data_IF_409367754425
#
_entry.id   IF_409367754425
#
_cell.length_a   1.000
_cell.length_b   1.000
_cell.length_c   1.000
_cell.angle_alpha   90.00
_cell.angle_beta   90.00
_cell.angle_gamma   90.00
#
_symmetry.space_group_name_H-M   'P 1'
#
loop_
_entity.id
_entity.type
_entity.pdbx_description
1 polymer ?
#
# COMPACT_ATOMS: atom_id res chain seq x y z
N UNK A 1 -4.86 -5.61 6.26
CA UNK A 1 -5.85 -6.36 6.66
C UNK A 1 -5.11 -7.61 6.90
N UNK A 2 -4.44 -8.15 6.03
CA UNK A 2 -3.62 -9.51 5.95
C UNK A 2 -2.59 -9.86 7.00
N UNK A 3 -1.58 -8.74 6.97
CA UNK A 3 -0.61 -8.51 7.99
C UNK A 3 -1.48 -8.37 9.60
N UNK A 4 -2.53 -7.81 9.61
CA UNK A 4 -2.91 -8.11 11.37
C UNK A 4 -3.48 -9.42 11.45
N UNK A 5 -4.22 -9.57 10.53
CA UNK A 5 -4.77 -11.17 10.73
C UNK A 5 -3.37 -12.19 10.79
N UNK A 6 -2.39 -11.82 9.99
CA UNK A 6 -1.30 -13.33 9.88
C UNK A 6 -0.63 -13.20 11.36
N UNK A 7 -0.59 -11.73 11.96
CA UNK A 7 0.12 -11.80 12.89
C UNK A 7 -0.77 -12.56 14.41
N UNK A 8 -2.46 -11.84 14.55
CA UNK A 8 -3.11 -12.53 15.44
C UNK A 8 -3.19 -13.95 15.25
N UNK A 9 -3.07 -14.55 14.02
CA UNK A 9 -3.24 -16.06 14.09
C UNK A 9 -1.82 -16.64 14.30
N UNK A 10 -0.89 -16.27 14.25
CA UNK A 10 0.71 -16.45 14.97
C UNK A 10 0.56 -16.50 15.94
N UNK A 11 -0.20 -15.72 16.63
CA UNK A 11 0.41 -15.53 18.38
C UNK A 11 -0.99 -16.60 18.72
N UNK A 12 -1.92 -16.57 17.92
CA UNK A 12 -2.96 -17.86 18.66
C UNK A 12 -2.27 -19.38 18.55
N UNK A 13 -2.08 -19.60 17.41
CA UNK A 13 -1.38 -21.09 17.49
C UNK A 13 -0.25 -21.25 17.89
N UNK A 14 0.87 -20.19 17.83
CA UNK A 14 1.58 -20.36 19.38
C UNK A 14 1.73 -20.17 20.59
N UNK A 15 0.70 -19.31 21.08
CA UNK A 15 -0.09 -19.89 22.48
C UNK A 15 -0.43 -21.35 22.94
N UNK A 16 -1.10 -21.78 21.69
CA UNK A 16 -1.59 -23.03 21.88
C UNK A 16 -0.56 -23.99 22.11
N UNK A 17 0.26 -24.16 21.09
CA UNK A 17 1.63 -24.76 20.83
C UNK A 17 2.54 -24.31 22.43
N UNK A 18 2.70 -23.48 23.31
CA UNK A 18 3.37 -23.47 24.51
C UNK A 18 2.68 -23.82 25.36
N UNK A 19 0.56 -23.70 25.41
CA UNK A 19 0.19 -24.32 26.44
C UNK A 19 0.27 -25.65 26.51
N UNK A 20 0.75 -26.41 25.65
CA UNK A 20 0.95 -28.12 25.19
C UNK A 20 2.11 -28.28 26.22
N UNK A 21 3.01 -27.52 26.16
CA UNK A 21 4.62 -27.52 26.47
C UNK A 21 4.52 -26.93 27.98
N UNK A 22 3.38 -26.39 28.42
CA UNK A 22 3.76 -25.61 29.43
C UNK A 22 4.44 -25.95 30.91
N UNK A 23 4.64 -26.83 31.71
CA UNK A 23 5.21 -27.14 32.54
C UNK A 23 6.61 -27.24 31.83
N UNK A 24 6.92 -27.37 30.87
CA UNK A 24 8.48 -27.38 30.00
C UNK A 24 9.20 -26.40 29.82
N UNK A 25 7.93 -25.50 29.84
CA UNK A 25 8.35 -24.03 29.67
C UNK A 25 8.63 -23.10 30.50
N UNK A 26 7.98 -23.86 31.63
CA UNK A 26 7.88 -22.56 32.82
C UNK A 26 9.29 -23.31 33.54
N UNK A 27 9.32 -24.28 33.32
CA UNK A 27 11.27 -24.91 34.28
C UNK A 27 12.05 -23.94 33.42
N UNK A 28 11.65 -24.13 32.00
CA UNK A 28 12.94 -23.20 31.70
C UNK A 28 12.88 -21.92 31.68
N UNK A 29 11.87 -21.37 32.11
CA UNK A 29 12.10 -19.83 32.35
C UNK A 29 12.83 -19.56 33.69
N UNK A 30 12.11 -20.17 35.04
CA UNK A 30 12.98 -20.30 36.26
C UNK A 30 14.19 -20.60 36.15
N UNK A 31 14.51 -21.12 34.93
CA UNK A 31 16.30 -21.49 35.48
C UNK A 31 17.11 -20.30 34.92
N UNK A 32 15.91 -19.06 33.81
CA UNK A 32 16.87 -17.85 33.30
C UNK A 32 16.90 -17.00 34.43
N UNK A 33 16.72 -16.87 35.75
CA UNK A 33 16.73 -15.77 36.49
C UNK A 33 16.21 -16.20 37.65
N UNK A 34 16.45 -15.23 38.77
CA UNK A 34 16.36 -15.51 40.17
C UNK A 34 14.96 -14.75 40.89
N UNK A 35 14.68 -13.64 40.12
CA UNK A 35 13.45 -12.86 40.24
C UNK A 35 12.38 -12.82 39.06
N UNK A 36 10.78 -12.98 39.46
CA UNK A 36 9.91 -13.01 39.16
C UNK A 36 9.86 -12.23 38.01
N UNK A 37 10.09 -10.85 37.67
CA UNK A 37 9.64 -9.61 37.21
C UNK A 37 10.32 -10.21 35.82
N UNK A 38 11.59 -10.44 36.38
CA UNK A 38 12.89 -11.13 35.63
C UNK A 38 12.41 -12.03 34.29
N UNK A 39 11.58 -13.15 34.93
CA UNK A 39 11.52 -14.63 34.50
C UNK A 39 10.20 -14.25 33.69
N UNK A 40 9.35 -13.04 33.56
CA UNK A 40 8.53 -12.73 32.81
C UNK A 40 8.82 -12.25 31.97
N UNK A 41 9.81 -10.94 31.55
CA UNK A 41 10.61 -10.30 30.63
C UNK A 41 10.85 -11.35 30.13
N UNK A 42 11.73 -12.52 30.31
CA UNK A 42 12.43 -13.48 29.60
C UNK A 42 12.01 -14.75 28.91
N UNK A 43 10.77 -14.83 29.72
CA UNK A 43 9.39 -15.73 29.05
C UNK A 43 9.04 -14.97 27.46
N UNK A 44 8.70 -13.62 27.94
CA UNK A 44 8.20 -12.98 26.58
C UNK A 44 9.06 -13.08 25.47
N UNK A 45 10.36 -12.64 25.56
CA UNK A 45 11.46 -13.05 24.70
C UNK A 45 11.42 -14.23 24.25
N UNK A 46 11.63 -15.27 25.18
CA UNK A 46 11.93 -16.71 24.61
C UNK A 46 10.17 -17.34 23.86
N UNK A 47 9.61 -16.93 24.04
CA UNK A 47 8.02 -17.29 23.01
C UNK A 47 8.16 -16.53 22.10
N UNK A 48 8.97 -15.44 21.69
CA UNK A 48 8.93 -14.75 20.87
C UNK A 48 10.18 -15.44 19.89
N UNK A 49 10.78 -15.96 20.38
CA UNK A 49 12.41 -16.15 19.61
C UNK A 49 11.54 -17.65 18.89
N UNK A 50 11.16 -18.26 19.63
CA UNK A 50 10.79 -19.82 19.82
C UNK A 50 9.88 -19.83 18.52
N UNK A 51 8.20 -19.25 18.66
CA UNK A 51 7.76 -18.95 16.85
C UNK A 51 7.85 -18.85 16.29
N UNK A 52 9.10 -17.02 16.07
CA UNK A 52 9.68 -16.81 15.14
C UNK A 52 10.65 -18.03 14.48
N UNK A 53 11.55 -18.92 15.11
CA UNK A 53 11.80 -20.08 14.37
C UNK A 53 11.00 -21.39 14.27
N UNK A 54 10.10 -21.22 14.86
CA UNK A 54 8.42 -22.35 14.17
C UNK A 54 8.08 -22.12 13.32
N UNK A 55 8.35 -20.70 12.96
CA UNK A 55 7.35 -20.37 11.97
C UNK A 55 8.27 -19.82 10.68
N UNK A 56 9.31 -20.08 10.79
CA UNK A 56 10.49 -19.28 9.91
C UNK A 56 10.42 -20.26 8.61
N UNK A 57 10.49 -21.57 8.60
CA UNK A 57 10.32 -22.13 7.33
C UNK A 57 9.27 -22.45 6.66
N UNK A 58 8.13 -22.30 7.34
CA UNK A 58 6.93 -21.77 6.33
C UNK A 58 6.60 -20.89 6.45
N UNK A 59 6.84 -19.61 6.50
CA UNK A 59 6.61 -18.00 6.16
C UNK A 59 6.08 -18.32 4.43
N UNK A 60 6.40 -18.91 3.70
CA UNK A 60 6.06 -18.79 2.38
C UNK A 60 4.58 -19.83 2.20
N UNK A 61 4.24 -20.74 2.85
CA UNK A 61 3.02 -21.78 2.92
C UNK A 61 1.73 -20.90 3.56
N UNK A 62 2.57 -20.16 4.92
CA UNK A 62 1.79 -19.16 5.72
C UNK A 62 1.34 -18.33 5.22
N UNK A 63 1.90 -17.08 4.11
CA UNK A 63 1.85 -16.42 3.71
C UNK A 63 0.54 -17.06 2.53
N UNK A 64 0.75 -18.08 1.79
CA UNK A 64 -0.05 -18.37 0.71
C UNK A 64 -1.58 -18.50 1.51
N UNK A 65 -1.70 -19.12 2.71
CA UNK A 65 -2.94 -19.55 3.43
C UNK A 65 -3.51 -18.48 3.63
N UNK A 66 -3.07 -17.17 4.44
CA UNK A 66 -3.23 -15.97 4.81
C UNK A 66 -3.70 -15.60 3.12
N UNK A 67 -3.26 -15.45 2.04
CA UNK A 67 -3.95 -14.90 1.18
C UNK A 67 -5.00 -15.78 0.52
N UNK A 68 -5.45 -16.78 0.67
CA UNK A 68 -6.08 -17.78 0.67
C UNK A 68 -7.61 -17.25 1.71
N UNK A 69 -7.43 -16.82 2.64
CA UNK A 69 -8.61 -16.80 3.90
C UNK A 69 -8.83 -15.10 3.40
N UNK A 70 -8.31 -14.22 3.33
CA UNK A 70 -7.99 -12.85 3.08
C UNK A 70 -7.81 -12.50 1.43
N UNK A 71 -8.43 -12.86 0.45
CA UNK A 71 -7.87 -12.70 -0.55
C UNK A 71 -7.65 -11.22 -0.98
N UNK A 72 -6.39 -10.98 -1.57
CA UNK A 72 -6.21 -9.80 -1.74
C UNK A 72 -7.57 -9.29 -2.93
N UNK A 73 -7.83 -7.61 -2.16
CA UNK A 73 -8.76 -6.94 -3.06
C UNK A 73 -7.79 -6.53 -4.21
N UNK A 74 -8.47 -7.46 -5.44
CA UNK A 74 -8.16 -7.31 -6.70
C UNK A 74 -8.13 -5.71 -7.25
N UNK A 75 -9.04 -5.05 -6.34
CA UNK A 75 -9.49 -3.66 -6.81
C UNK A 75 -8.65 -2.55 -5.67
N UNK A 76 -7.51 -3.21 -4.82
CA UNK A 76 -7.00 -2.55 -3.99
C UNK A 76 -5.76 -1.80 -5.07
N UNK A 77 -6.36 -0.96 -5.38
CA UNK A 77 -5.07 -0.42 -5.68
C UNK A 77 -4.13 0.19 -4.64
N UNK A 78 -2.53 -0.42 -4.55
CA UNK A 78 -1.56 -0.32 -3.85
C UNK A 78 -1.38 1.29 -3.94
N UNK A 79 -2.03 2.14 -2.77
CA UNK A 79 -2.43 3.43 -2.32
C UNK A 79 -0.95 3.91 -1.95
N UNK A 80 -0.47 5.28 -2.35
CA UNK A 80 0.28 5.83 -2.33
C UNK A 80 1.33 5.48 -3.22
N UNK A 81 3.16 5.73 -2.90
CA UNK A 81 3.87 5.79 -3.92
C UNK A 81 4.42 4.33 -3.28
N UNK A 82 5.43 3.73 -4.67
CA UNK A 82 6.22 2.45 -4.17
C UNK A 82 7.52 2.18 -4.32
N UNK A 83 8.13 3.27 -5.38
CA UNK A 83 9.49 3.60 -5.73
C UNK A 83 10.09 4.66 -5.04
N UNK A 84 9.51 5.53 -4.20
CA UNK A 84 10.14 6.71 -3.87
C UNK A 84 10.81 6.33 -2.56
N UNK A 85 11.71 6.53 -2.75
CA UNK A 85 12.65 6.09 -1.45
C UNK A 85 13.92 7.30 -0.99
N UNK A 86 13.94 7.92 -0.07
CA UNK A 86 14.54 9.19 0.34
C UNK A 86 15.62 8.67 0.34
N UNK A 87 16.15 7.20 0.70
CA UNK A 87 17.73 7.41 0.40
C UNK A 87 18.20 7.20 -0.61
N UNK A 88 17.32 7.53 -1.59
CA UNK A 88 18.30 7.41 -2.98
C UNK A 88 18.20 8.47 -3.32
N UNK A 89 17.46 9.70 -3.07
CA UNK A 89 18.23 10.76 -2.84
C UNK A 89 19.78 11.47 -3.18
N UNK A 90 20.28 10.76 -1.88
CA UNK A 90 21.48 10.82 -1.57
C UNK A 90 22.21 9.98 -1.85
N UNK A 91 21.96 8.48 -2.27
CA UNK A 91 22.67 7.77 -2.77
C UNK A 91 23.43 7.13 -3.99
N UNK A 92 22.05 7.79 -4.57
CA UNK A 92 22.31 7.65 -6.47
C UNK A 92 20.99 8.84 -6.94
N UNK A 93 21.40 9.75 -7.63
CA UNK A 93 20.89 10.65 -8.12
C UNK A 93 20.08 9.78 -9.11
N UNK A 94 20.78 9.39 -10.18
CA UNK A 94 19.86 8.78 -10.86
C UNK A 94 19.44 7.19 -10.93
N UNK A 95 19.51 7.35 -10.04
CA UNK A 95 18.16 6.07 -8.99
C UNK A 95 16.91 6.78 -8.72
N UNK A 96 17.09 7.93 -8.00
CA UNK A 96 16.19 8.60 -7.41
C UNK A 96 15.28 9.05 -9.03
N UNK A 97 15.86 9.71 -9.92
CA UNK A 97 15.15 9.94 -11.21
C UNK A 97 14.28 9.07 -11.54
N UNK A 98 14.91 7.69 -11.82
CA UNK A 98 14.56 6.71 -12.45
C UNK A 98 13.01 5.97 -11.40
N UNK A 99 13.29 6.33 -10.12
CA UNK A 99 12.15 5.96 -9.26
C UNK A 99 10.77 7.02 -9.52
N UNK A 100 11.36 8.30 -9.99
CA UNK A 100 10.22 9.37 -10.20
C UNK A 100 9.30 8.85 -11.81
N UNK A 101 10.18 8.65 -12.16
CA UNK A 101 9.97 8.00 -13.93
C UNK A 101 8.97 6.87 -13.53
N UNK A 102 8.79 5.88 -12.55
CA UNK A 102 8.55 4.68 -12.12
C UNK A 102 7.05 4.68 -11.70
N UNK A 103 7.30 6.09 -10.98
CA UNK A 103 5.75 6.35 -10.02
C UNK A 103 4.88 7.14 -11.36
N UNK A 104 5.72 7.82 -11.79
CA UNK A 104 5.07 8.72 -13.11
C UNK A 104 4.15 7.41 -13.95
N UNK A 105 4.83 6.61 -14.49
CA UNK A 105 3.97 5.65 -15.46
C UNK A 105 3.32 4.54 -14.94
N UNK A 106 3.37 4.43 -13.27
CA UNK A 106 2.48 3.87 -12.14
C UNK A 106 1.11 5.15 -11.99
N UNK A 107 0.94 6.43 -12.08
CA UNK A 107 -0.24 7.22 -11.68
C UNK A 107 -0.95 6.78 -13.26
N UNK A 108 0.34 7.34 -14.39
CA UNK A 108 -0.63 7.41 -15.97
C UNK A 108 -1.22 5.58 -15.82
N UNK A 109 -0.86 4.76 -15.47
CA UNK A 109 -1.88 3.64 -15.02
C UNK A 109 -3.23 3.39 -14.89
N UNK A 110 -3.14 4.37 -13.75
CA UNK A 110 -4.06 4.13 -12.64
C UNK A 110 -4.73 4.97 -13.29
N UNK A 111 -4.76 6.24 -14.07
CA UNK A 111 -5.60 7.30 -14.75
C UNK A 111 -6.31 6.54 -15.80
N UNK A 112 -5.37 5.73 -16.37
CA UNK A 112 -6.02 5.08 -17.59
C UNK A 112 -6.98 3.99 -17.57
N UNK A 113 -6.86 3.43 -15.99
CA UNK A 113 -7.72 2.47 -15.72
C UNK A 113 -8.98 3.65 -15.28
N UNK A 114 -9.29 4.31 -14.53
CA UNK A 114 -10.40 5.78 -14.11
C UNK A 114 -11.02 6.20 -15.76
N UNK A 115 -10.14 6.19 -16.72
CA UNK A 115 -11.19 6.42 -18.07
C UNK A 115 -11.48 5.12 -18.81
N UNK A 116 -11.37 3.92 -18.69
CA UNK A 116 -11.51 2.64 -18.71
C UNK A 116 -12.61 1.93 -17.83
N UNK A 117 -12.80 2.80 -16.81
CA UNK A 117 -13.93 2.52 -15.81
C UNK A 117 -15.05 3.22 -16.20
N UNK A 118 -14.75 4.64 -16.64
CA UNK A 118 -15.54 5.56 -17.01
C UNK A 118 -16.78 5.31 -18.50
N UNK A 119 -15.97 4.51 -19.45
CA UNK A 119 -16.35 4.15 -20.65
C UNK A 119 -17.33 2.76 -20.24
N UNK A 120 -16.97 2.08 -19.27
CA UNK A 120 -17.64 0.85 -18.91
C UNK A 120 -19.24 0.87 -18.18
N UNK A 121 -19.10 2.05 -16.63
CA UNK A 121 -19.82 2.73 -16.54
C UNK A 121 -20.90 3.26 -17.69
N UNK A 122 -20.58 3.94 -18.64
CA UNK A 122 -21.43 4.51 -19.75
C UNK A 122 -22.36 3.29 -20.83
N UNK A 123 -21.30 1.89 -20.84
CA UNK A 123 -21.76 1.28 -21.61
C UNK A 123 -22.95 -0.24 -21.07
N UNK A 124 -22.37 -0.71 -19.89
CA UNK A 124 -22.29 -1.65 -18.75
C UNK A 124 -23.79 -1.02 -17.78
N UNK A 125 -23.85 0.12 -17.73
CA UNK A 125 -24.63 0.72 -16.98
C UNK A 125 -24.02 0.32 -15.39
N UNK A 126 -22.69 -0.22 -14.93
CA UNK A 126 -22.19 -0.30 -13.72
C UNK A 126 -22.29 0.89 -12.67
N UNK A 127 -22.76 1.43 -12.26
CA UNK A 127 -22.82 2.39 -11.04
C UNK A 127 -22.06 2.34 -10.25
N UNK A 128 -21.60 1.33 -9.39
CA UNK A 128 -20.86 0.73 -8.47
C UNK A 128 -19.16 0.88 -9.40
N UNK A 129 -18.65 1.17 -10.49
CA UNK A 129 -18.22 1.82 -10.95
C UNK A 129 -17.42 3.10 -10.37
N UNK A 130 -18.63 3.99 -10.09
CA UNK A 130 -18.36 5.58 -9.61
C UNK A 130 -17.57 5.82 -8.56
N UNK A 131 -17.82 4.56 -7.90
CA UNK A 131 -17.33 4.92 -6.70
C UNK A 131 -15.74 4.83 -6.77
N UNK A 132 -15.67 3.73 -7.44
CA UNK A 132 -14.08 3.41 -7.75
C UNK A 132 -13.69 4.24 -8.49
N UNK A 133 -13.90 4.85 -9.32
CA UNK A 133 -13.13 5.90 -10.24
C UNK A 133 -12.77 6.88 -9.30
N UNK A 134 -13.58 7.33 -7.99
CA UNK A 134 -13.47 8.25 -7.10
C UNK A 134 -12.35 8.26 -6.22
N UNK A 135 -12.39 6.48 -5.62
CA UNK A 135 -11.98 6.31 -4.65
C UNK A 135 -9.92 6.31 -5.27
N UNK A 136 -9.90 5.76 -6.77
CA UNK A 136 -8.69 5.98 -7.25
C UNK A 136 -8.37 7.14 -7.87
N UNK A 137 -9.00 8.21 -7.77
CA UNK A 137 -8.66 9.45 -7.77
C UNK A 137 -8.17 9.96 -6.78
N UNK A 138 -8.68 9.87 -5.52
CA UNK A 138 -8.00 10.31 -4.15
C UNK A 138 -6.73 9.59 -4.11
N UNK A 139 -6.47 8.56 -5.03
CA UNK A 139 -5.15 7.71 -4.58
C UNK A 139 -4.07 8.70 -5.74
N UNK A 140 -4.44 8.75 -6.78
CA UNK A 140 -4.00 9.55 -8.09
C UNK A 140 -3.28 11.28 -7.08
N UNK A 141 -4.40 11.74 -6.90
CA UNK A 141 -3.87 13.43 -5.93
C UNK A 141 -2.76 12.94 -4.97
N UNK A 142 -3.04 12.40 -4.04
CA UNK A 142 -1.86 11.72 -3.27
C UNK A 142 -0.72 11.24 -3.80
N UNK A 143 -0.59 10.30 -4.69
CA UNK A 143 0.71 10.19 -5.33
C UNK A 143 1.26 11.12 -6.09
N UNK A 144 0.54 12.36 -6.76
CA UNK A 144 0.92 13.09 -7.39
C UNK A 144 1.72 14.26 -6.50
N UNK A 145 0.87 14.52 -5.35
CA UNK A 145 1.79 14.78 -4.41
C UNK A 145 2.98 14.60 -3.54
N UNK A 146 3.24 13.29 -3.57
CA UNK A 146 4.43 12.70 -3.32
C UNK A 146 5.37 12.34 -4.28
N UNK A 147 5.16 12.41 -5.54
CA UNK A 147 5.72 12.99 -6.14
C UNK A 147 6.40 14.01 -6.51
N UNK A 148 5.93 15.37 -7.03
CA UNK A 148 5.95 16.40 -6.72
C UNK A 148 7.00 16.58 -5.54
N UNK A 149 7.19 16.07 -4.74
CA UNK A 149 7.52 16.55 -3.26
C UNK A 149 8.98 16.43 -3.17
N UNK A 150 8.66 14.42 -3.87
CA UNK A 150 10.31 13.91 -4.04
C UNK A 150 10.72 14.29 -5.13
N UNK A 151 10.46 14.98 -6.49
CA UNK A 151 11.40 15.18 -7.51
C UNK A 151 11.62 16.65 -7.23
N UNK A 152 10.79 17.59 -6.08
CA UNK A 152 11.52 18.92 -5.54
C UNK A 152 12.89 18.59 -5.16
N UNK A 153 13.05 17.88 -3.78
CA UNK A 153 13.95 17.42 -3.04
C UNK A 153 14.74 16.58 -3.92
N UNK A 154 15.09 15.83 -5.05
CA UNK A 154 15.58 15.17 -5.88
C UNK A 154 16.56 16.23 -6.87
N UNK A 155 15.89 17.44 -7.21
CA UNK A 155 16.30 18.91 -8.27
C UNK A 155 17.10 19.44 -7.01
N UNK A 156 16.73 19.63 -5.92
CA UNK A 156 17.94 20.14 -4.84
C UNK A 156 19.77 19.45 -5.04
N UNK A 157 19.77 18.75 -5.37
CA UNK A 157 20.92 17.78 -5.36
C UNK A 157 22.15 17.99 -6.17
N UNK A 158 22.00 18.91 -7.10
CA UNK A 158 23.14 19.27 -8.34
C UNK A 158 23.04 18.23 -9.14
N UNK A 159 21.78 17.93 -9.59
CA UNK A 159 21.76 17.07 -11.17
C UNK A 159 22.62 17.36 -12.40
N UNK A 160 22.55 16.35 -12.92
CA UNK A 160 23.37 16.95 -14.63
C UNK A 160 22.22 17.27 -15.15
N UNK A 161 22.64 18.13 -16.30
CA UNK A 161 21.63 18.50 -17.29
C UNK A 161 20.55 17.60 -17.63
N UNK A 162 20.90 15.98 -18.05
CA UNK A 162 20.28 15.29 -18.94
C UNK A 162 19.21 14.97 -17.63
N UNK A 163 19.85 14.59 -16.40
CA UNK A 163 19.11 14.38 -15.22
C UNK A 163 17.59 15.36 -14.93
N UNK A 164 18.77 16.19 -14.99
CA UNK A 164 17.85 17.65 -14.69
C UNK A 164 16.42 18.00 -15.76
N UNK A 165 16.50 17.60 -16.90
CA UNK A 165 15.07 17.80 -17.93
C UNK A 165 14.42 16.35 -17.65
N UNK A 166 15.10 15.01 -17.40
CA UNK A 166 14.26 14.30 -16.86
C UNK A 166 13.20 14.57 -16.54
N UNK A 167 14.12 14.49 -14.85
CA UNK A 167 13.25 14.80 -13.81
C UNK A 167 11.83 15.62 -14.35
N UNK A 168 12.52 17.23 -14.60
CA UNK A 168 11.64 18.18 -15.05
C UNK A 168 10.39 17.37 -16.06
N UNK A 169 10.48 16.99 -17.10
CA UNK A 169 9.40 16.23 -17.97
C UNK A 169 8.76 15.38 -17.39
N UNK A 170 9.41 14.87 -16.44
CA UNK A 170 8.60 13.52 -15.27
C UNK A 170 7.44 14.10 -14.48
N UNK A 171 7.75 15.19 -14.41
CA UNK A 171 7.23 15.83 -12.95
C UNK A 171 6.09 17.11 -13.77
N UNK A 172 6.37 17.15 -14.88
CA UNK A 172 5.50 18.05 -15.63
C UNK A 172 4.34 17.40 -16.24
N UNK A 173 4.61 15.79 -16.69
CA UNK A 173 3.80 15.05 -17.20
C UNK A 173 2.77 14.26 -15.75
N UNK A 174 3.49 14.09 -14.62
CA UNK A 174 2.34 14.02 -13.27
C UNK A 174 1.28 15.05 -13.58
N UNK A 175 2.16 16.52 -13.66
CA UNK A 175 0.71 17.36 -13.47
C UNK A 175 -0.50 17.31 -14.61
N UNK A 176 -0.08 17.21 -15.71
CA UNK A 176 -1.42 16.73 -17.00
C UNK A 176 -2.12 15.18 -16.90
N UNK A 177 -1.29 14.12 -16.13
CA UNK A 177 -1.85 12.80 -15.87
C UNK A 177 -2.83 13.20 -14.79
N UNK A 178 -2.92 14.21 -13.62
CA UNK A 178 -3.67 13.82 -12.51
C UNK A 178 -4.77 15.04 -13.22
N UNK A 179 -5.00 15.71 -14.16
CA UNK A 179 -5.94 16.50 -14.56
C UNK A 179 -6.92 15.48 -15.49
N UNK A 180 -6.33 14.78 -16.17
CA UNK A 180 -6.40 13.56 -16.98
C UNK A 180 -7.86 12.63 -15.77
N UNK A 181 -7.06 12.70 -14.88
CA UNK A 181 -8.41 11.89 -13.46
C UNK A 181 -8.94 12.88 -12.73
N UNK A 182 -8.91 13.94 -12.88
CA UNK A 182 -9.92 14.61 -12.79
C UNK A 182 -11.05 14.96 -13.38
N UNK A 183 -10.94 15.01 -14.97
CA UNK A 183 -11.88 14.98 -16.19
C UNK A 183 -12.83 13.18 -16.11
N UNK A 184 -11.08 11.98 -15.68
CA UNK A 184 -12.36 11.35 -15.86
C UNK A 184 -13.57 10.99 -14.52
N UNK A 185 -13.21 12.17 -13.41
CA UNK A 185 -14.30 11.61 -12.39
C UNK A 185 -15.29 12.81 -12.82
N UNK A 186 -15.39 13.85 -13.52
CA UNK A 186 -16.48 14.85 -13.98
C UNK A 186 -17.38 13.64 -14.76
N UNK A 187 -16.25 13.08 -15.61
CA UNK A 187 -17.06 12.06 -16.77
C UNK A 187 -18.20 11.36 -16.03
N UNK A 188 -17.59 10.49 -15.09
CA UNK A 188 -18.00 9.40 -14.27
C UNK A 188 -19.54 9.76 -13.55
N UNK A 189 -19.13 11.02 -13.04
CA UNK A 189 -20.47 11.42 -12.33
C UNK A 189 -21.44 12.21 -13.52
N UNK A 190 -21.49 12.71 -14.41
CA UNK A 190 -22.15 13.10 -15.90
C UNK A 190 -22.61 11.96 -16.27
N UNK A 191 -21.99 10.98 -16.19
CA UNK A 191 -22.80 9.56 -16.68
C UNK A 191 -23.51 8.91 -15.57
N UNK A 192 -23.57 8.65 -14.52
CA UNK A 192 -24.17 8.60 -13.44
C UNK A 192 -25.27 9.08 -13.53
N UNK A 193 -25.63 10.26 -13.37
CA UNK A 193 -26.48 11.38 -13.61
C UNK A 193 -27.64 10.92 -14.37
N UNK A 194 -26.73 10.92 -16.03
CA UNK A 194 -27.58 10.43 -16.91
C UNK A 194 -28.12 8.69 -16.82
N UNK A 195 -27.52 8.43 -16.06
CA UNK A 195 -28.55 6.80 -16.04
C UNK A 195 -29.30 7.04 -14.76
N UNK A 196 -29.30 7.72 -13.87
CA UNK A 196 -29.64 7.98 -12.53
C UNK A 196 -31.02 9.14 -12.49
N UNK A 197 -30.75 10.09 -13.24
CA UNK A 197 -31.82 11.39 -13.33
C UNK A 197 -31.20 12.40 -11.58
N UNK A 198 -30.34 11.55 -11.05
CA UNK A 198 -30.16 12.35 -9.56
C UNK A 198 -28.45 12.81 -9.78
N UNK A 199 -28.36 13.91 -9.32
CA UNK A 199 -27.29 14.49 -9.26
C UNK A 199 -26.05 14.02 -7.85
N UNK A 200 -24.97 14.10 -7.93
CA UNK A 200 -24.30 13.21 -6.42
C UNK A 200 -24.41 14.71 -5.59
N UNK A 201 -24.26 16.23 -5.60
CA UNK A 201 -24.92 16.78 -4.66
C UNK A 201 -25.90 16.86 -4.01
N UNK A 202 -26.96 16.23 -4.38
CA UNK A 202 -29.09 16.09 -4.24
C UNK A 202 -29.01 14.45 -3.19
N UNK A 203 -27.85 13.66 -3.17
CA UNK A 203 -28.04 12.89 -1.84
C UNK A 203 -28.01 13.07 -0.62
N UNK A 204 -27.35 14.56 -0.41
CA UNK A 204 -26.60 14.66 1.08
C UNK A 204 -27.90 16.04 1.88
N UNK A 205 -29.38 15.71 1.48
CA UNK A 205 -30.33 16.11 1.77
C UNK A 205 -31.23 15.71 2.59
#
# INVERSE_FOLDING_TARGET
>A
KQAAAAHVMIKILGTAAILMVLPMYTMLIELTATTISRQVANAHTIFNIIIAFMFLPFVSQYAKFIRRIIPDDKNAVATGTIYLNPVLITASRAAAVDAVRKEMIRLACLTLQMIDNCRRILIENNEKLVDDVGRTELNVNEMTHEIVRYSTETGQTGLSTDLSLLLNSCTNAVGDVERIGDHAVNIAEWVEFAITGVHKGEKMG
#
